data_IF_731707445959
#
_entry.id   IF_731707445959
#
_cell.length_a   1.000
_cell.length_b   1.000
_cell.length_c   1.000
_cell.angle_alpha   90.00
_cell.angle_beta   90.00
_cell.angle_gamma   90.00
#
_symmetry.space_group_name_H-M   'P 1'
#
loop_
_entity.id
_entity.type
_entity.pdbx_description
1 polymer ?
#
# COMPACT_ATOMS: atom_id res chain seq x y z
N UNK A 1 26.02 -20.84 8.12
CA UNK A 1 27.30 -22.05 8.04
C UNK A 1 27.32 -23.35 8.94
N UNK A 2 26.56 -24.72 8.57
CA UNK A 2 26.90 -25.59 9.77
C UNK A 2 28.24 -25.94 9.90
N UNK A 3 28.55 -26.51 11.06
CA UNK A 3 29.32 -26.95 11.68
C UNK A 3 30.31 -28.00 10.53
N UNK A 4 29.94 -28.24 9.76
CA UNK A 4 30.34 -29.57 8.65
C UNK A 4 30.51 -28.63 7.25
N UNK A 5 30.47 -27.34 7.53
CA UNK A 5 30.94 -26.47 6.38
C UNK A 5 30.17 -26.82 4.82
N UNK A 6 28.98 -27.33 4.89
CA UNK A 6 28.60 -27.58 3.81
C UNK A 6 27.56 -26.16 3.89
N UNK A 7 27.76 -25.53 2.50
CA UNK A 7 26.88 -24.09 1.84
C UNK A 7 25.28 -25.29 1.50
N UNK A 8 24.65 -24.88 2.31
CA UNK A 8 23.25 -25.05 1.58
C UNK A 8 22.97 -24.20 0.38
N UNK A 9 22.88 -24.81 -0.60
CA UNK A 9 22.26 -24.13 -1.61
C UNK A 9 20.77 -23.83 -1.52
N UNK A 10 20.36 -23.07 -0.83
CA UNK A 10 19.53 -22.64 -0.71
C UNK A 10 18.60 -21.79 -1.93
N UNK A 11 17.90 -22.32 -2.83
CA UNK A 11 16.76 -22.23 -3.72
C UNK A 11 15.98 -21.04 -3.23
N UNK A 12 16.09 -19.50 -3.64
CA UNK A 12 15.16 -18.85 -2.96
C UNK A 12 13.98 -18.81 -4.10
N UNK A 13 12.80 -19.66 -3.49
CA UNK A 13 11.81 -19.78 -4.49
C UNK A 13 11.07 -18.44 -4.59
N UNK A 14 11.50 -16.80 -4.36
CA UNK A 14 10.82 -15.91 -4.22
C UNK A 14 10.43 -15.71 -2.68
N UNK A 15 10.24 -16.40 -1.81
CA UNK A 15 9.91 -16.34 -0.15
C UNK A 15 11.04 -15.31 0.10
N UNK A 16 12.10 -15.31 0.40
CA UNK A 16 13.05 -14.58 0.92
C UNK A 16 12.92 -12.75 0.09
N UNK A 17 13.06 -12.80 -1.09
CA UNK A 17 12.68 -11.53 -2.07
C UNK A 17 11.32 -10.95 -1.76
N UNK A 18 10.51 -11.79 -1.62
CA UNK A 18 9.08 -10.80 -0.75
C UNK A 18 8.91 -10.77 0.43
N UNK A 19 9.68 -10.79 1.29
CA UNK A 19 10.10 -10.85 2.81
C UNK A 19 10.72 -9.87 2.72
N UNK A 20 11.80 -9.54 2.15
CA UNK A 20 12.77 -8.27 2.01
C UNK A 20 12.03 -7.20 1.50
N UNK A 21 11.12 -7.38 0.49
CA UNK A 21 10.24 -5.97 0.32
C UNK A 21 9.52 -5.82 1.47
N UNK A 22 8.48 -6.76 1.50
CA UNK A 22 7.62 -6.54 2.80
C UNK A 22 8.10 -5.57 4.00
N UNK A 23 9.42 -6.26 4.37
CA UNK A 23 10.37 -6.10 5.48
C UNK A 23 10.59 -4.15 5.55
N UNK A 24 11.42 -4.43 4.39
CA UNK A 24 11.66 -2.71 3.52
C UNK A 24 10.68 -1.37 3.77
N UNK A 25 9.74 -2.07 3.02
CA UNK A 25 8.30 -0.89 3.36
C UNK A 25 7.97 -0.71 4.64
N UNK A 26 7.82 -1.92 5.01
CA UNK A 26 7.48 -1.45 6.71
C UNK A 26 8.31 -0.59 7.40
N UNK A 27 9.35 -0.86 7.57
CA UNK A 27 10.42 -0.21 8.37
C UNK A 27 10.52 1.35 8.12
N UNK A 28 10.42 1.69 6.06
CA UNK A 28 10.63 2.59 5.83
C UNK A 28 9.41 3.95 5.99
N UNK A 29 8.33 3.11 6.45
CA UNK A 29 7.03 3.81 6.76
C UNK A 29 7.06 4.13 8.38
N UNK A 30 7.51 3.56 8.97
CA UNK A 30 7.47 3.57 10.15
C UNK A 30 7.96 5.62 10.32
N UNK A 31 7.16 6.21 11.82
CA UNK A 31 7.81 7.34 11.96
C UNK A 31 9.23 7.52 12.52
N UNK A 32 9.59 6.55 13.17
CA UNK A 32 11.01 6.66 13.35
C UNK A 32 12.34 6.39 12.39
N UNK A 33 11.75 5.94 11.32
CA UNK A 33 12.52 6.34 10.09
C UNK A 33 12.59 7.64 9.98
N UNK A 34 12.09 8.63 10.21
CA UNK A 34 12.02 10.13 9.45
C UNK A 34 12.18 10.36 8.10
N UNK A 35 11.49 9.07 7.19
CA UNK A 35 11.46 9.11 5.42
C UNK A 35 10.42 10.09 5.34
N UNK A 36 9.22 9.90 5.71
CA UNK A 36 7.97 10.44 5.17
C UNK A 36 6.94 11.33 6.24
N UNK A 37 5.94 11.85 5.76
CA UNK A 37 5.23 12.68 6.36
C UNK A 37 4.17 12.69 6.08
N UNK A 38 2.75 11.87 6.79
CA UNK A 38 1.38 12.12 6.28
C UNK A 38 0.84 13.66 6.25
N UNK A 39 0.06 13.30 5.04
CA UNK A 39 -0.46 15.28 5.16
C UNK A 39 -1.72 14.87 5.84
N UNK A 40 -2.07 16.90 6.06
CA UNK A 40 -3.06 16.79 7.04
C UNK A 40 -4.76 16.57 7.34
N UNK A 41 -5.07 15.20 6.90
CA UNK A 41 -6.13 14.26 6.50
C UNK A 41 -5.93 13.16 7.21
N UNK A 42 -5.05 12.70 8.22
CA UNK A 42 -4.82 11.47 8.65
C UNK A 42 -4.39 11.71 10.43
N UNK A 43 -3.68 12.75 10.88
CA UNK A 43 -3.74 13.16 12.36
C UNK A 43 -5.23 13.24 13.18
N UNK A 44 -5.46 12.14 14.09
CA UNK A 44 -6.58 12.79 14.95
C UNK A 44 -5.62 13.65 15.93
N UNK A 45 -6.50 14.83 16.25
CA UNK A 45 -6.19 15.67 17.02
C UNK A 45 -5.80 14.81 18.47
N UNK A 46 -4.71 15.19 18.62
CA UNK A 46 -3.53 15.57 19.95
C UNK A 46 -4.06 16.07 20.54
N UNK A 47 -5.38 16.36 21.10
CA UNK A 47 -5.96 17.03 22.34
C UNK A 47 -6.09 16.26 23.83
N UNK A 48 -5.22 16.94 24.47
CA UNK A 48 -4.62 15.64 25.86
C UNK A 48 -5.96 14.99 26.56
N UNK A 49 -5.91 14.26 26.77
CA UNK A 49 -6.27 12.94 27.23
C UNK A 49 -6.18 11.87 27.80
N UNK A 50 -4.92 12.14 28.74
CA UNK A 50 -4.56 11.03 29.45
C UNK A 50 -5.76 9.33 29.76
N UNK A 51 -5.43 8.18 29.10
CA UNK A 51 -5.71 7.16 29.64
C UNK A 51 -5.72 6.31 28.12
N UNK A 52 -5.14 5.32 28.27
CA UNK A 52 -5.66 3.80 27.61
C UNK A 52 -4.62 3.43 26.44
N UNK A 53 -3.56 2.61 26.59
CA UNK A 53 -3.25 1.75 25.31
C UNK A 53 -3.95 1.25 24.34
N UNK A 54 -4.27 1.55 23.34
CA UNK A 54 -4.47 1.08 22.01
C UNK A 54 -3.31 0.86 20.96
N UNK A 55 -3.95 -0.22 20.42
CA UNK A 55 -2.76 -0.85 19.86
C UNK A 55 -2.85 -0.54 18.36
N UNK A 56 -1.90 -0.19 17.91
CA UNK A 56 -1.51 0.66 16.35
C UNK A 56 -1.55 -0.51 15.40
N UNK A 57 -2.69 -0.51 14.70
CA UNK A 57 -3.17 -1.44 13.75
C UNK A 57 -2.83 -0.11 12.53
N UNK A 58 -2.42 -0.76 11.49
CA UNK A 58 -2.23 0.08 10.58
C UNK A 58 -3.33 0.27 9.42
N UNK A 59 -4.15 0.49 9.97
CA UNK A 59 -5.39 0.40 9.35
C UNK A 59 -5.30 1.84 8.17
N UNK A 60 -5.30 1.27 7.03
CA UNK A 60 -5.59 2.11 5.93
C UNK A 60 -6.56 2.87 6.17
N UNK A 61 -7.20 4.14 6.46
CA UNK A 61 -8.19 4.94 6.40
C UNK A 61 -8.87 5.29 5.10
N UNK A 62 -9.86 4.46 4.46
CA UNK A 62 -10.54 5.17 3.36
C UNK A 62 -10.54 6.41 3.29
N UNK A 63 -10.02 7.29 4.16
CA UNK A 63 -9.82 8.83 4.03
C UNK A 63 -8.08 9.03 4.20
N UNK A 64 -7.67 8.23 4.72
CA UNK A 64 -6.05 8.81 4.78
C UNK A 64 -4.92 8.78 3.72
N UNK A 65 -4.80 10.48 3.78
CA UNK A 65 -3.97 10.92 2.62
C UNK A 65 -2.89 10.16 2.45
N UNK A 66 -2.33 9.72 1.28
CA UNK A 66 -0.72 9.24 1.17
C UNK A 66 0.09 9.92 1.85
N UNK A 67 1.62 9.15 2.19
CA UNK A 67 2.73 10.48 2.67
C UNK A 67 3.42 10.27 1.71
N UNK A 68 4.20 12.11 1.76
CA UNK A 68 5.22 12.19 1.17
C UNK A 68 6.79 11.89 1.50
N UNK A 69 7.57 12.24 0.69
CA UNK A 69 9.12 12.28 1.44
C UNK A 69 9.02 13.77 2.42
N UNK A 70 9.45 13.69 3.43
CA UNK A 70 10.31 14.52 4.11
C UNK A 70 10.74 15.59 3.68
N UNK A 71 11.20 16.69 3.81
CA UNK A 71 12.24 17.71 3.18
C UNK A 71 13.50 17.95 3.65
N UNK A 72 13.63 17.13 5.00
CA UNK A 72 14.64 17.12 5.78
C UNK A 72 15.17 15.14 5.68
N UNK A 73 14.60 14.06 4.95
CA UNK A 73 14.75 12.53 4.63
C UNK A 73 16.46 12.48 4.03
N UNK A 74 17.05 11.82 4.59
CA UNK A 74 18.30 11.60 4.22
C UNK A 74 18.18 11.27 2.62
N UNK A 75 19.44 11.86 1.96
CA UNK A 75 19.85 12.02 0.60
C UNK A 75 20.13 10.15 -0.02
N UNK A 76 21.07 9.22 0.83
CA UNK A 76 21.34 7.69 0.97
C UNK A 76 20.02 7.45 1.10
N UNK A 77 19.31 7.37 2.26
CA UNK A 77 17.77 6.24 2.49
C UNK A 77 17.12 6.54 1.25
N UNK A 78 17.00 8.32 0.73
CA UNK A 78 15.68 7.96 -0.23
C UNK A 78 16.04 6.95 -1.75
N UNK A 79 17.54 7.29 -1.99
CA UNK A 79 17.86 6.68 -2.99
C UNK A 79 17.70 5.30 -3.16
N UNK A 80 17.83 4.74 -1.75
CA UNK A 80 17.52 3.68 -1.31
C UNK A 80 16.45 2.98 -1.62
N UNK A 81 15.59 3.94 -1.46
CA UNK A 81 13.88 3.79 -1.23
C UNK A 81 13.30 3.95 -2.81
N UNK A 82 14.42 4.58 -3.44
CA UNK A 82 14.04 4.96 -4.99
C UNK A 82 14.20 3.20 -5.54
N UNK A 83 15.29 2.69 -5.35
CA UNK A 83 16.03 1.38 -5.49
C UNK A 83 15.28 0.42 -5.42
N UNK A 84 14.64 0.43 -4.17
CA UNK A 84 13.28 -0.81 -3.66
C UNK A 84 12.49 -0.68 -4.31
N UNK A 85 11.60 0.77 -4.97
CA UNK A 85 10.79 0.82 -5.75
C UNK A 85 11.28 0.36 -7.28
N UNK A 86 12.26 0.26 -7.47
CA UNK A 86 12.41 0.03 -9.19
C UNK A 86 12.86 -1.56 -9.12
N UNK A 87 13.20 -2.07 -8.01
CA UNK A 87 13.55 -3.59 -7.42
C UNK A 87 12.29 -4.54 -7.31
N UNK A 88 11.31 -3.49 -7.02
CA UNK A 88 9.31 -4.27 -7.07
C UNK A 88 9.02 -4.17 -8.26
N UNK A 89 8.96 -2.94 -8.87
CA UNK A 89 8.58 -3.50 -10.58
C UNK A 89 9.23 -4.71 -11.10
N UNK A 90 10.38 -4.81 -11.03
CA UNK A 90 11.24 -5.81 -11.85
C UNK A 90 10.99 -7.55 -11.17
N UNK A 91 10.49 -7.08 -10.05
CA UNK A 91 10.19 -8.47 -9.22
C UNK A 91 8.68 -8.43 -9.10
N UNK A 92 7.64 -7.98 -9.74
CA UNK A 92 6.21 -8.07 -9.66
C UNK A 92 5.81 -7.59 -8.34
N UNK A 93 6.31 -7.21 -7.32
CA UNK A 93 6.34 -6.67 -5.79
C UNK A 93 5.59 -5.39 -5.59
N UNK A 94 4.45 -4.85 -5.78
CA UNK A 94 4.10 -3.54 -4.93
C UNK A 94 4.89 -3.08 -4.00
N UNK A 95 4.88 -1.97 -4.35
CA UNK A 95 5.70 -0.92 -3.21
C UNK A 95 4.22 -0.56 -2.20
N UNK A 96 4.43 -1.53 -1.12
CA UNK A 96 3.45 -1.54 0.01
C UNK A 96 3.26 -0.72 0.98
N UNK A 97 3.99 0.42 1.04
CA UNK A 97 3.73 2.10 1.54
C UNK A 97 2.58 2.82 0.79
N UNK A 98 2.00 3.10 1.86
CA UNK A 98 1.08 4.68 1.43
C UNK A 98 1.69 5.84 0.76
N UNK A 99 2.05 5.34 -0.14
CA UNK A 99 2.84 6.69 -0.85
C UNK A 99 1.62 7.60 -1.55
N UNK A 100 1.91 8.84 -1.80
CA UNK A 100 0.94 9.51 -2.53
C UNK A 100 1.34 9.31 -3.76
N UNK A 101 -0.08 9.46 -4.69
CA UNK A 101 0.11 9.54 -6.21
C UNK A 101 0.78 10.10 -6.64
N UNK A 102 1.28 11.44 -6.09
CA UNK A 102 2.46 12.43 -6.80
C UNK A 102 3.56 12.05 -6.79
N UNK A 103 4.03 10.97 -5.46
CA UNK A 103 5.45 10.26 -5.49
C UNK A 103 5.82 9.66 -6.68
N UNK A 104 4.63 8.62 -7.05
CA UNK A 104 5.09 7.52 -8.63
C UNK A 104 4.87 8.98 -9.61
N UNK A 105 4.48 9.63 -9.96
CA UNK A 105 4.38 10.59 -10.89
C UNK A 105 5.71 11.25 -10.95
N UNK A 106 6.08 12.01 -10.02
CA UNK A 106 7.61 12.57 -9.98
C UNK A 106 8.59 11.51 -9.92
N UNK A 107 8.32 10.40 -9.87
CA UNK A 107 9.58 8.94 -10.06
C UNK A 107 9.81 9.08 -11.45
N UNK A 108 8.71 9.16 -12.39
CA UNK A 108 9.01 8.91 -13.93
C UNK A 108 9.28 10.06 -14.36
N UNK A 109 8.46 10.89 -13.93
CA UNK A 109 8.89 12.62 -14.78
C UNK A 109 9.62 13.25 -14.26
N UNK A 110 10.08 13.17 -12.90
CA UNK A 110 10.74 14.10 -12.32
C UNK A 110 9.66 15.53 -12.73
N UNK A 111 10.66 16.93 -13.14
CA UNK A 111 9.70 17.87 -13.24
C UNK A 111 8.97 18.01 -13.89
N UNK A 112 9.21 17.43 -14.90
CA UNK A 112 7.89 17.31 -15.84
C UNK A 112 6.61 16.27 -15.71
N UNK A 113 6.31 16.06 -14.51
CA UNK A 113 5.08 15.49 -13.95
C UNK A 113 4.38 16.07 -14.14
N UNK A 114 2.77 15.58 -14.52
CA UNK A 114 1.82 16.16 -15.18
C UNK A 114 1.12 17.30 -14.14
N UNK A 115 0.71 16.73 -12.43
CA UNK A 115 1.01 17.57 -11.15
C UNK A 115 1.67 18.81 -11.50
N UNK A 116 2.75 19.12 -11.81
CA UNK A 116 3.67 20.38 -11.88
C UNK A 116 3.35 21.72 -13.10
N UNK A 117 2.35 20.77 -14.30
CA UNK A 117 2.23 22.03 -15.33
C UNK A 117 0.80 21.77 -15.53
N UNK A 118 -0.09 21.06 -15.06
CA UNK A 118 -1.85 21.56 -15.28
C UNK A 118 -2.37 21.57 -13.56
N UNK A 119 -3.06 22.83 -13.74
CA UNK A 119 -3.59 22.74 -12.63
C UNK A 119 -4.87 21.30 -12.02
N UNK A 120 -5.57 20.79 -12.90
CA UNK A 120 -6.38 19.66 -12.42
C UNK A 120 -5.63 18.28 -11.60
N UNK A 121 -4.45 18.40 -12.55
CA UNK A 121 -3.76 17.22 -12.49
C UNK A 121 -3.22 17.84 -10.82
N UNK A 122 -2.41 18.50 -10.72
CA UNK A 122 -1.93 19.19 -9.39
C UNK A 122 -3.20 18.72 -7.90
N UNK A 123 -4.04 18.88 -8.91
CA UNK A 123 -5.07 18.98 -7.69
C UNK A 123 -5.89 18.02 -7.37
N UNK A 124 -6.10 17.00 -8.22
CA UNK A 124 -5.80 15.62 -8.27
C UNK A 124 -4.82 14.48 -7.10
N UNK A 125 -3.36 15.40 -7.28
CA UNK A 125 -2.39 14.50 -7.11
C UNK A 125 -2.56 15.16 -5.58
N UNK A 126 -2.78 16.73 -5.26
CA UNK A 126 -2.90 17.17 -3.88
C UNK A 126 -3.83 16.36 -2.64
N UNK A 127 -5.48 16.27 -3.68
CA UNK A 127 -6.10 15.18 -2.91
C UNK A 127 -5.69 14.19 -2.23
N UNK A 128 -4.70 13.11 -2.98
CA UNK A 128 -4.03 11.98 -2.54
C UNK A 128 -2.89 12.06 -1.29
N UNK A 129 -2.60 13.51 -1.21
CA UNK A 129 -2.20 14.07 0.24
C UNK A 129 -3.08 14.37 1.37
N UNK A 130 -3.69 15.48 0.86
CA UNK A 130 -4.49 16.50 1.67
C UNK A 130 -5.77 16.62 0.70
N UNK A 131 -6.97 15.96 1.34
CA UNK A 131 -7.94 15.91 0.51
C UNK A 131 -8.93 17.35 0.94
N UNK A 132 -9.04 17.64 2.13
CA UNK A 132 -9.61 18.81 2.82
C UNK A 132 -9.15 19.82 1.70
N UNK A 133 -7.77 20.17 1.61
CA UNK A 133 -7.60 21.61 1.19
C UNK A 133 -7.61 21.50 -0.45
N UNK A 134 -6.96 20.12 -1.07
CA UNK A 134 -7.64 20.17 -2.66
C UNK A 134 -9.43 20.16 -2.80
N UNK A 135 -10.05 19.93 -1.77
CA UNK A 135 -11.52 19.92 -2.28
C UNK A 135 -11.75 21.59 -2.06
N UNK A 136 -10.76 22.29 -1.18
CA UNK A 136 -11.20 24.07 -0.70
C UNK A 136 -10.28 24.40 -1.63
N UNK A 137 -9.86 24.00 -2.28
CA UNK A 137 -9.15 24.58 -3.80
C UNK A 137 -9.85 24.60 -5.24
N UNK A 138 -10.07 23.25 -5.22
CA UNK A 138 -11.10 22.46 -5.82
C UNK A 138 -12.81 23.78 -6.54
N UNK A 139 -12.95 24.04 -5.46
CA UNK A 139 -14.29 24.91 -5.18
C UNK A 139 -14.12 26.47 -5.78
N UNK A 140 -12.88 27.04 -4.93
CA UNK A 140 -12.65 28.28 -5.92
C UNK A 140 -12.53 28.19 -7.19
N UNK A 141 -12.36 26.81 -8.44
CA UNK A 141 -12.24 26.99 -9.19
C UNK A 141 -13.58 27.39 -9.96
N UNK A 142 -14.70 27.04 -9.04
CA UNK A 142 -16.20 26.91 -9.99
C UNK A 142 -16.56 28.12 -9.46
N UNK A 143 -16.35 29.17 -8.44
CA UNK A 143 -16.87 30.30 -8.61
C UNK A 143 -16.62 31.81 -9.58
N UNK A 144 -17.82 31.95 -9.82
CA UNK A 144 -17.91 33.46 -10.42
C UNK A 144 -16.94 34.33 -10.47
N UNK A 145 -16.23 35.62 -10.95
CA UNK A 145 -15.42 36.59 -10.70
C UNK A 145 -15.66 37.07 -9.47
N UNK A 146 -17.44 37.78 -9.59
CA UNK A 146 -17.73 38.29 -8.28
C UNK A 146 -17.63 37.96 -6.86
N UNK A 147 -17.86 36.34 -7.01
CA UNK A 147 -17.86 35.59 -6.01
C UNK A 147 -16.66 35.33 -5.62
N UNK A 148 -15.50 35.12 -6.07
CA UNK A 148 -14.25 35.47 -5.84
C UNK A 148 -13.46 36.18 -5.36
N UNK A 149 -14.25 37.54 -5.98
CA UNK A 149 -13.62 38.81 -5.59
C UNK A 149 -13.77 39.31 -4.36
N UNK A 150 -15.19 38.55 -3.95
CA UNK A 150 -15.84 39.00 -2.33
C UNK A 150 -15.09 38.23 -1.74
N UNK A 151 -14.24 37.32 -1.44
CA UNK A 151 -13.40 36.57 -0.73
C UNK A 151 -12.28 37.16 -0.36
N UNK A 152 -11.84 38.47 -1.10
CA UNK A 152 -10.64 39.00 -0.95
C UNK A 152 -9.33 38.37 -0.52
N UNK A 153 -9.05 36.91 -1.45
CA UNK A 153 -7.93 36.48 -1.57
C UNK A 153 -6.49 36.83 -1.76
N UNK A 154 -5.60 36.96 -0.99
CA UNK A 154 -4.26 37.28 -1.57
C UNK A 154 -3.59 35.61 -1.51
N UNK A 155 -2.12 35.72 -2.49
CA UNK A 155 -1.44 34.95 -2.51
C UNK A 155 -0.50 34.34 -1.36
N UNK A 156 -1.33 34.85 -0.24
CA UNK A 156 -0.70 34.55 0.80
C UNK A 156 -1.60 33.36 1.47
N UNK A 157 -2.59 33.38 1.04
CA UNK A 157 -4.22 32.47 1.29
C UNK A 157 -3.22 31.11 1.17
N UNK A 158 -2.38 30.93 -0.19
CA UNK A 158 -1.80 30.00 -1.08
C UNK A 158 -0.47 29.20 -0.61
N UNK A 159 0.27 30.08 0.34
CA UNK A 159 1.24 29.71 0.70
C UNK A 159 2.54 30.39 -0.12
N UNK A 160 2.12 31.96 -0.51
CA UNK A 160 3.16 32.66 -0.99
C UNK A 160 3.89 33.42 0.17
N UNK A 161 5.27 33.50 0.23
CA UNK A 161 6.02 33.85 1.22
C UNK A 161 7.17 34.43 0.78
N UNK A 162 7.35 34.77 -0.59
CA UNK A 162 7.55 35.90 -1.48
C UNK A 162 7.33 37.33 -1.05
N UNK A 163 7.93 38.49 -0.40
CA UNK A 163 7.65 39.34 0.45
C UNK A 163 6.87 40.39 -0.89
N UNK A 164 7.49 40.60 -2.10
CA UNK A 164 6.89 41.30 -3.25
C UNK A 164 5.88 40.81 -4.02
N UNK A 165 5.17 39.73 -3.09
CA UNK A 165 3.94 39.09 -4.00
C UNK A 165 2.48 38.58 -2.92
N UNK A 166 3.37 38.03 -2.04
CA UNK A 166 2.14 37.99 -0.86
C UNK A 166 0.86 38.43 -0.72
N UNK A 167 1.11 40.00 -0.80
CA UNK A 167 -0.10 40.99 -0.73
C UNK A 167 -0.71 41.21 -2.18
N UNK A 168 -0.28 40.14 -3.14
CA UNK A 168 -1.07 40.49 -4.45
C UNK A 168 -2.46 39.59 -4.15
N UNK A 169 -3.68 40.59 -4.65
CA UNK A 169 -4.74 39.82 -5.01
C UNK A 169 -5.30 38.79 -5.73
N UNK A 170 -5.83 37.61 -5.25
CA UNK A 170 -6.13 36.87 -6.35
C UNK A 170 -7.28 37.27 -7.56
N UNK A 171 -7.58 37.17 -8.55
CA UNK A 171 -8.62 37.36 -9.50
C UNK A 171 -8.78 36.33 -10.35
N UNK A 172 -9.60 35.81 -10.78
CA UNK A 172 -10.46 34.62 -11.68
C UNK A 172 -9.45 34.55 -12.53
N UNK A 173 -8.52 35.22 -13.76
CA UNK A 173 -7.28 35.45 -14.58
C UNK A 173 -6.46 34.36 -14.00
N UNK A 174 -5.85 35.10 -12.61
CA UNK A 174 -4.60 34.36 -12.06
C UNK A 174 -4.58 33.17 -11.15
N UNK A 175 -5.66 33.14 -10.96
CA UNK A 175 -6.39 32.29 -9.60
C UNK A 175 -5.66 30.53 -10.27
N UNK A 176 -5.95 29.87 -11.67
CA UNK A 176 -5.25 28.85 -11.86
C UNK A 176 -3.74 29.00 -11.66
N UNK A 177 -2.97 29.84 -11.89
CA UNK A 177 -1.32 30.05 -12.03
C UNK A 177 -0.98 30.29 -10.53
N UNK A 178 -2.06 30.58 -9.80
CA UNK A 178 -1.96 30.91 -8.39
C UNK A 178 -1.59 29.07 -7.36
N UNK A 179 -2.98 28.67 -8.14
CA UNK A 179 -3.17 27.17 -7.76
C UNK A 179 -2.66 26.23 -7.69
N UNK A 180 -2.01 26.34 -8.96
CA UNK A 180 -0.77 25.37 -9.67
C UNK A 180 0.47 25.75 -8.82
N UNK A 181 0.88 26.81 -8.39
CA UNK A 181 2.22 27.30 -7.58
C UNK A 181 2.28 26.78 -6.18
N UNK A 182 0.86 26.78 -5.80
CA UNK A 182 0.63 26.48 -4.51
C UNK A 182 0.36 24.83 -4.38
N UNK A 183 -0.23 24.32 -5.30
CA UNK A 183 0.11 22.52 -5.26
C UNK A 183 1.46 22.70 -5.43
N UNK A 184 2.49 22.94 -6.40
CA UNK A 184 3.49 22.41 -6.99
C UNK A 184 4.56 23.17 -5.39
N UNK A 185 4.17 23.96 -4.52
CA UNK A 185 4.91 24.14 -3.29
C UNK A 185 4.52 22.99 -2.43
N UNK A 186 3.16 22.72 -1.87
CA UNK A 186 3.04 21.69 -1.22
C UNK A 186 3.50 20.49 -1.60
N UNK A 187 3.33 19.53 -2.73
CA UNK A 187 3.42 18.64 -3.11
C UNK A 187 5.09 18.41 -3.48
N UNK A 188 5.79 19.11 -3.81
CA UNK A 188 7.10 19.00 -4.34
C UNK A 188 8.67 20.02 -3.28
N UNK A 189 7.94 21.65 -3.28
CA UNK A 189 8.53 22.22 -2.67
C UNK A 189 10.01 22.02 -1.89
N UNK A 190 10.02 22.42 -0.35
CA UNK A 190 11.46 21.84 0.25
C UNK A 190 11.40 20.41 0.15
N UNK A 191 10.61 19.38 -0.62
CA UNK A 191 10.96 18.19 -0.64
C UNK A 191 11.55 17.51 -1.98
N UNK A 192 11.80 18.55 -2.73
CA UNK A 192 12.38 18.29 -4.08
C UNK A 192 13.55 17.75 -4.23
N UNK A 193 14.56 17.97 -3.20
CA UNK A 193 16.13 17.54 -3.01
C UNK A 193 15.69 15.79 -2.74
N UNK A 194 14.98 15.49 -1.60
CA UNK A 194 14.57 14.17 -1.50
C UNK A 194 14.03 13.11 -2.43
N UNK A 195 12.45 13.77 -2.97
CA UNK A 195 12.00 13.22 -3.93
C UNK A 195 13.10 13.06 -5.53
N UNK A 196 13.84 13.98 -5.56
CA UNK A 196 15.08 13.74 -6.47
C UNK A 196 15.88 12.60 -6.32
N UNK A 197 16.06 12.59 -4.88
CA UNK A 197 17.38 11.54 -4.45
C UNK A 197 16.06 10.20 -4.79
N UNK A 198 15.45 10.08 -4.27
CA UNK A 198 14.34 8.77 -4.71
C UNK A 198 14.00 8.63 -6.22
N UNK A 199 14.13 9.72 -7.07
CA UNK A 199 13.77 9.70 -8.19
C UNK A 199 15.37 8.76 -9.02
N UNK A 200 16.48 8.84 -8.53
CA UNK A 200 17.67 8.82 -8.99
C UNK A 200 17.76 7.31 -8.67
N UNK A 201 17.62 6.73 -7.56
CA UNK A 201 17.62 5.35 -7.09
C UNK A 201 16.65 4.72 -7.78
N UNK A 202 15.45 5.46 -8.30
CA UNK A 202 14.21 4.58 -9.20
C UNK A 202 14.70 4.44 -10.72
N UNK A 203 15.73 5.25 -11.26
CA UNK A 203 15.75 5.52 -13.24
C UNK A 203 17.27 4.77 -12.85
N UNK A 204 17.70 3.52 -11.73
CA UNK A 204 18.70 2.79 -12.44
C UNK A 204 18.18 1.97 -13.74
N UNK A 205 17.48 1.80 -13.97
CA UNK A 205 16.56 0.91 -15.31
C UNK A 205 15.85 2.20 -16.09
N UNK A 206 17.18 2.92 -17.12
CA UNK A 206 16.52 3.62 -17.81
C UNK A 206 15.19 3.45 -18.83
N UNK A 207 15.97 2.19 -19.25
CA UNK A 207 14.66 1.75 -20.27
C UNK A 207 13.08 1.62 -19.39
N UNK A 208 13.10 0.74 -18.51
CA UNK A 208 11.68 0.63 -17.62
C UNK A 208 11.40 2.42 -17.09
N UNK A 209 11.95 3.49 -16.97
CA UNK A 209 11.14 4.37 -16.67
C UNK A 209 10.30 5.33 -18.09
N UNK A 210 11.31 5.17 -19.11
CA UNK A 210 10.69 5.09 -20.66
C UNK A 210 9.37 4.66 -20.55
N UNK A 211 9.14 3.54 -20.57
CA UNK A 211 8.04 2.38 -20.45
C UNK A 211 6.93 2.62 -19.67
N UNK A 212 7.28 2.97 -18.45
CA UNK A 212 6.48 4.07 -17.45
C UNK A 212 5.65 4.89 -17.70
N UNK A 213 6.66 6.03 -18.25
CA UNK A 213 6.55 7.18 -19.08
C UNK A 213 5.12 7.57 -19.84
N UNK A 214 5.22 6.54 -20.24
CA UNK A 214 3.75 6.18 -20.99
C UNK A 214 2.28 5.49 -21.26
N UNK A 215 2.59 5.23 -19.56
CA UNK A 215 1.28 5.06 -18.53
C UNK A 215 0.73 6.34 -18.07
N UNK A 216 -0.83 6.33 -18.59
CA UNK A 216 -1.69 7.55 -17.67
C UNK A 216 -1.52 7.19 -15.99
N UNK A 217 -1.56 8.40 -15.50
CA UNK A 217 -1.36 8.34 -13.79
C UNK A 217 -1.59 6.94 -13.04
N UNK A 218 -3.11 7.12 -13.34
CA UNK A 218 -3.82 6.07 -12.74
C UNK A 218 -3.31 4.51 -12.87
N UNK A 219 -3.19 4.06 -13.82
CA UNK A 219 -2.05 3.16 -14.27
C UNK A 219 -0.84 2.93 -13.97
N UNK A 220 -0.37 3.82 -13.81
CA UNK A 220 1.34 4.07 -13.65
C UNK A 220 1.39 3.92 -11.57
N UNK A 221 0.31 4.27 -11.22
CA UNK A 221 0.14 4.36 -9.85
C UNK A 221 -0.61 2.56 -9.38
N UNK A 222 -1.43 1.87 -10.03
CA UNK A 222 -1.79 0.52 -9.63
C UNK A 222 -0.93 -0.22 -10.12
N UNK A 223 -0.08 -0.13 -11.31
CA UNK A 223 1.78 -0.81 -11.29
C UNK A 223 2.11 -0.87 -10.10
N UNK A 224 2.82 0.09 -9.59
CA UNK A 224 3.63 0.39 -8.91
C UNK A 224 3.01 0.25 -7.34
N UNK A 225 1.59 0.77 -7.07
CA UNK A 225 1.07 0.55 -5.83
C UNK A 225 0.96 -1.00 -5.15
N UNK A 226 0.16 -1.49 -6.36
CA UNK A 226 -0.88 -2.56 -6.29
C UNK A 226 -2.14 -2.06 -6.26
N UNK A 227 -2.46 -3.09 -5.50
CA UNK A 227 -4.56 -3.30 -4.76
C UNK A 227 -4.45 -3.45 -3.25
N UNK A 228 -4.34 -2.58 -2.35
CA UNK A 228 -4.49 -3.15 -1.36
C UNK A 228 -6.35 -2.78 -0.60
N UNK A 229 -6.73 -3.14 -1.41
CA UNK A 229 -8.55 -3.26 -0.60
C UNK A 229 -8.92 -4.03 -1.49
N UNK A 230 -8.81 -5.85 -1.08
CA UNK A 230 -9.53 -6.53 -2.07
C UNK A 230 -10.66 -6.82 -1.64
N UNK A 231 -11.43 -7.17 -2.84
CA UNK A 231 -12.73 -7.46 -3.27
C UNK A 231 -12.90 -9.15 -2.68
N UNK A 232 -13.92 -9.50 -2.47
CA UNK A 232 -14.23 -10.99 -2.66
C UNK A 232 -13.59 -11.58 -3.55
N UNK A 233 -13.90 -11.60 -4.88
CA UNK A 233 -13.13 -11.92 -6.08
C UNK A 233 -11.92 -11.64 -5.98
N UNK A 234 -11.19 -10.88 -5.82
CA UNK A 234 -9.65 -10.28 -5.99
C UNK A 234 -8.82 -11.39 -5.11
N UNK A 235 -9.47 -11.57 -3.91
CA UNK A 235 -8.87 -12.67 -3.14
C UNK A 235 -9.25 -14.38 -3.55
N UNK A 236 -10.33 -14.50 -3.89
CA UNK A 236 -11.06 -15.31 -4.56
C UNK A 236 -9.64 -16.30 -5.46
N UNK A 237 -9.64 -15.47 -6.76
CA UNK A 237 -8.72 -15.88 -7.69
C UNK A 237 -7.48 -15.91 -7.30
N UNK A 238 -6.73 -15.04 -6.19
CA UNK A 238 -5.66 -16.06 -5.95
C UNK A 238 -5.19 -17.11 -5.28
N UNK A 239 -6.47 -17.47 -4.84
CA UNK A 239 -6.12 -19.09 -4.90
C UNK A 239 -6.53 -20.14 -5.82
N UNK A 240 -5.51 -21.69 -5.80
CA UNK A 240 -5.88 -22.49 -6.88
C UNK A 240 -6.82 -23.41 -5.97
N UNK A 241 -8.10 -23.46 -6.99
CA UNK A 241 -9.43 -23.96 -6.70
C UNK A 241 -9.14 -25.46 -6.40
N UNK A 242 -9.02 -25.91 -4.55
CA UNK A 242 -9.26 -27.45 -4.47
C UNK A 242 -11.02 -27.33 -4.39
N UNK A 243 -11.55 -26.20 -4.44
CA UNK A 243 -12.98 -26.35 -4.18
C UNK A 243 -14.44 -26.32 -5.52
N UNK A 244 -13.53 -26.70 -6.51
CA UNK A 244 -14.22 -26.88 -7.52
C UNK A 244 -14.76 -28.44 -7.45
N UNK A 245 -14.47 -29.31 -6.74
CA UNK A 245 -14.79 -30.86 -6.88
C UNK A 245 -13.88 -31.77 -5.75
N UNK A 246 -14.98 -32.78 -5.50
CA UNK A 246 -13.88 -33.81 -4.22
C UNK A 246 -12.76 -33.94 -5.17
N UNK A 247 -12.86 -33.98 -6.34
CA UNK A 247 -11.55 -34.62 -7.30
C UNK A 247 -9.84 -33.83 -7.04
N UNK A 248 -10.29 -32.59 -7.04
CA UNK A 248 -9.66 -31.06 -6.83
C UNK A 248 -9.16 -31.18 -5.24
N UNK A 249 -10.01 -31.56 -4.21
CA UNK A 249 -9.64 -31.04 -3.17
C UNK A 249 -8.95 -32.42 -2.48
N UNK A 250 -9.34 -33.65 -3.22
CA UNK A 250 -8.17 -35.01 -2.92
C UNK A 250 -6.76 -35.22 -3.53
N UNK A 251 -7.05 -34.42 -5.19
CA UNK A 251 -5.35 -33.92 -5.57
C UNK A 251 -5.02 -32.47 -4.94
N UNK A 252 -5.06 -31.98 -4.10
CA UNK A 252 -4.74 -31.19 -3.05
C UNK A 252 -4.21 -31.78 -2.06
N UNK A 253 -4.54 -32.97 -1.31
CA UNK A 253 -4.32 -33.72 -0.35
C UNK A 253 -5.30 -33.90 0.48
N UNK A 254 -6.73 -33.31 0.69
CA UNK A 254 -7.54 -33.63 1.55
C UNK A 254 -8.36 -35.00 1.68
N UNK A 255 -8.60 -34.93 2.48
CA UNK A 255 -9.67 -36.40 2.49
C UNK A 255 -11.04 -36.44 1.99
N UNK A 256 -11.35 -37.36 0.77
CA UNK A 256 -12.39 -37.20 -0.15
C UNK A 256 -13.86 -36.44 0.33
N UNK A 257 -14.03 -36.76 1.28
CA UNK A 257 -15.18 -36.13 2.58
C UNK A 257 -14.88 -34.92 3.33
N UNK A 258 -13.91 -34.40 3.08
CA UNK A 258 -13.10 -33.16 3.95
C UNK A 258 -14.24 -31.99 3.57
N UNK A 259 -14.80 -31.66 4.53
CA UNK A 259 -15.59 -30.61 4.57
C UNK A 259 -14.88 -29.22 4.26
N UNK A 260 -13.85 -29.36 4.95
CA UNK A 260 -13.07 -28.01 4.91
C UNK A 260 -12.53 -26.95 3.88
N UNK A 261 -12.47 -27.79 2.93
CA UNK A 261 -12.29 -26.81 1.73
C UNK A 261 -14.08 -26.08 1.14
N UNK A 262 -15.12 -26.57 1.32
CA UNK A 262 -16.18 -25.92 1.20
C UNK A 262 -15.95 -24.63 2.04
N UNK A 263 -15.73 -25.54 3.90
CA UNK A 263 -16.14 -23.86 4.38
C UNK A 263 -15.32 -23.26 4.60
N UNK A 264 -14.05 -22.82 3.53
CA UNK A 264 -12.98 -21.91 3.39
C UNK A 264 -13.52 -21.15 2.39
N UNK A 265 -14.08 -21.80 1.23
CA UNK A 265 -14.60 -21.02 0.20
C UNK A 265 -16.06 -20.01 0.19
N UNK A 266 -16.94 -20.48 1.39
CA UNK A 266 -18.31 -20.17 1.89
C UNK A 266 -17.66 -18.59 2.73
N UNK A 267 -16.31 -18.80 3.52
CA UNK A 267 -15.70 -17.61 4.08
C UNK A 267 -15.56 -17.02 3.00
N UNK A 268 -14.40 -17.29 2.11
CA UNK A 268 -14.00 -15.90 1.38
C UNK A 268 -15.15 -15.37 0.33
N UNK A 269 -16.07 -16.33 -0.40
CA UNK A 269 -17.56 -15.87 -0.89
C UNK A 269 -18.66 -14.86 0.04
N UNK A 270 -18.64 -15.20 1.39
CA UNK A 270 -19.44 -14.47 1.48
C UNK A 270 -19.43 -12.38 2.05
N UNK A 271 -20.26 -12.19 2.10
CA UNK A 271 -20.58 -10.59 2.03
C UNK A 271 -21.00 -10.33 2.95
N UNK A 272 -21.86 -10.95 4.07
CA UNK A 272 -22.06 -10.44 5.41
C UNK A 272 -20.80 -10.43 6.47
N UNK A 273 -21.42 -10.53 7.35
CA UNK A 273 -21.02 -10.39 9.21
C UNK A 273 -20.01 -11.75 9.17
N UNK A 274 -20.45 -12.75 8.32
CA UNK A 274 -19.89 -14.34 8.75
C UNK A 274 -18.30 -14.11 7.55
N UNK A 275 -18.57 -13.36 6.69
CA UNK A 275 -17.04 -13.08 5.44
C UNK A 275 -15.58 -12.56 6.37
N UNK A 276 -14.96 -11.93 5.16
CA UNK A 276 -14.04 -11.36 5.84
C UNK A 276 -14.30 -10.17 5.30
N UNK A 277 -13.40 -8.94 6.36
CA UNK A 277 -13.31 -7.39 5.76
C UNK A 277 -12.46 -7.22 4.98
N UNK A 278 -12.03 -6.18 4.32
CA UNK A 278 -11.46 -5.44 3.69
C UNK A 278 -9.75 -5.51 3.90
N UNK A 279 -10.09 -5.51 5.32
CA UNK A 279 -8.61 -5.16 5.85
C UNK A 279 -8.35 -6.92 6.54
N UNK A 280 -9.03 -8.03 7.05
CA UNK A 280 -8.58 -8.90 6.80
C UNK A 280 -8.51 -9.98 5.76
N UNK A 281 -9.09 -9.13 4.75
CA UNK A 281 -8.59 -9.94 2.82
C UNK A 281 -7.40 -9.70 2.70
N UNK A 282 -7.09 -8.47 3.17
CA UNK A 282 -5.37 -7.92 2.26
C UNK A 282 -4.63 -8.65 4.10
N UNK A 283 -4.74 -9.09 5.24
CA UNK A 283 -4.18 -9.66 6.21
C UNK A 283 -3.39 -11.42 5.72
N UNK A 284 -4.96 -12.07 4.89
CA UNK A 284 -4.61 -12.96 4.44
C UNK A 284 -3.88 -13.37 3.64
N UNK A 285 -3.90 -12.13 2.95
CA UNK A 285 -2.65 -12.20 0.94
C UNK A 285 -1.15 -12.16 1.89
N UNK A 286 -1.16 -11.11 2.53
CA UNK A 286 -0.42 -10.93 2.92
C UNK A 286 0.43 -12.25 4.03
N UNK A 287 -0.27 -12.75 4.79
CA UNK A 287 -0.26 -14.20 5.53
C UNK A 287 0.35 -15.52 4.35
N UNK A 288 -0.05 -15.46 3.49
CA UNK A 288 0.17 -16.53 2.85
C UNK A 288 1.46 -16.44 1.41
N UNK A 289 1.50 -15.09 2.07
CA UNK A 289 2.49 -14.98 0.48
C UNK A 289 3.57 -13.51 0.73
N UNK A 290 3.25 -13.07 1.95
CA UNK A 290 4.05 -12.25 2.06
C UNK A 290 4.13 -10.47 1.23
N UNK A 291 3.21 -10.69 0.85
CA UNK A 291 2.81 -9.47 0.05
C UNK A 291 1.88 -8.35 0.60
N UNK A 292 2.08 -8.01 0.49
CA UNK A 292 1.71 -5.90 1.45
C UNK A 292 0.40 -5.32 0.31
N UNK A 293 0.27 -5.66 -0.85
CA UNK A 293 -0.70 -5.54 -1.24
C UNK A 293 -1.04 -6.79 -2.79
N UNK A 294 -1.65 -6.81 -3.46
CA UNK A 294 -2.51 -7.45 -4.79
C UNK A 294 -1.59 -6.72 -6.04
N UNK A 295 -0.81 -7.81 -6.63
CA UNK A 295 0.00 -6.86 -8.21
C UNK A 295 -1.49 -6.79 -9.17
N UNK A 296 -1.24 -5.85 -10.00
CA UNK A 296 -2.12 -5.87 -10.85
C UNK A 296 -2.88 -6.78 -11.48
N UNK A 297 -1.75 -7.44 -12.23
CA UNK A 297 -2.38 -8.70 -12.66
C UNK A 297 -2.46 -10.09 -11.98
N UNK A 298 -2.59 -9.99 -10.80
CA UNK A 298 -3.04 -10.53 -9.70
C UNK A 298 -1.75 -11.86 -9.26
N UNK A 299 -1.75 -13.11 -8.69
CA UNK A 299 -0.84 -13.80 -8.37
C UNK A 299 -0.32 -14.86 -9.43
N UNK A 300 -1.37 -14.45 -10.88
CA UNK A 300 -0.97 -15.35 -11.87
C UNK A 300 -0.59 -17.06 -11.78
N UNK A 301 0.08 -17.07 -11.90
CA UNK A 301 0.48 -18.91 -12.26
C UNK A 301 0.87 -19.48 -10.93
N UNK A 302 1.37 -18.10 -10.01
CA UNK A 302 1.63 -18.60 -8.72
C UNK A 302 0.60 -18.31 -7.35
N UNK A 303 -0.62 -18.89 -7.61
CA UNK A 303 -1.43 -19.12 -7.04
C UNK A 303 -1.39 -19.82 -5.49
N UNK A 304 -2.27 -19.18 -4.67
CA UNK A 304 -1.97 -20.24 -3.36
C UNK A 304 -2.37 -21.32 -3.15
N UNK A 305 -1.64 -22.30 -2.64
CA UNK A 305 -2.28 -23.16 -2.66
C UNK A 305 -2.73 -23.93 -1.28
N UNK A 306 -4.66 -24.26 -1.35
CA UNK A 306 -4.92 -25.21 0.08
C UNK A 306 -4.09 -26.67 0.46
N UNK A 307 -3.50 -26.61 1.15
CA UNK A 307 -3.47 -28.07 2.08
C UNK A 307 -4.10 -28.64 3.28
N UNK A 308 -4.10 -29.40 3.27
CA UNK A 308 -4.41 -30.23 4.80
C UNK A 308 -3.52 -29.99 5.43
N UNK A 309 -3.54 -29.85 6.92
CA UNK A 309 -2.81 -30.11 8.32
C UNK A 309 -2.85 -31.11 8.78
N UNK A 310 -2.17 -31.97 8.28
CA UNK A 310 -2.48 -33.54 8.65
C UNK A 310 -2.18 -33.77 10.49
N UNK A 311 -1.84 -32.36 11.34
CA UNK A 311 -1.75 -32.62 12.64
C UNK A 311 -2.86 -31.70 13.36
N UNK A 312 -3.19 -32.40 14.19
CA UNK A 312 -4.35 -31.28 15.10
C UNK A 312 -6.10 -31.51 14.46
N UNK A 313 -6.56 -30.41 15.43
CA UNK A 313 -8.33 -30.82 14.82
C UNK A 313 -8.78 -29.42 15.09
N UNK A 314 -9.64 -28.80 16.33
CA UNK A 314 -10.29 -28.01 16.17
C UNK A 314 -9.18 -26.77 16.82
N UNK A 315 -8.63 -26.95 17.61
CA UNK A 315 -7.51 -26.02 18.40
C UNK A 315 -6.16 -25.66 17.80
N UNK A 316 -5.65 -25.96 16.82
CA UNK A 316 -4.82 -26.02 15.81
C UNK A 316 -4.84 -25.11 15.06
N UNK A 317 -3.76 -23.64 15.05
CA UNK A 317 -3.72 -22.69 14.22
C UNK A 317 -3.62 -23.13 12.51
N UNK A 318 -4.06 -22.01 11.99
CA UNK A 318 -3.88 -22.44 10.52
C UNK A 318 -2.46 -22.02 10.44
N UNK A 319 -1.29 -22.49 9.36
CA UNK A 319 -0.40 -22.14 8.71
C UNK A 319 -0.13 -21.50 7.62
N UNK A 320 0.71 -21.05 7.37
CA UNK A 320 1.10 -20.63 6.20
C UNK A 320 2.69 -21.06 5.52
N UNK A 321 3.04 -21.01 4.65
CA UNK A 321 4.04 -21.37 3.67
C UNK A 321 4.24 -20.13 2.65
N UNK A 322 4.89 -19.38 2.93
CA UNK A 322 5.13 -17.93 1.75
C UNK A 322 5.80 -18.68 0.79
N UNK A 323 6.87 -19.04 1.52
CA UNK A 323 8.11 -19.52 -0.12
C UNK A 323 7.01 -20.25 -1.03
N UNK A 324 6.73 -21.45 -0.60
CA UNK A 324 5.42 -21.85 -1.62
C UNK A 324 4.38 -21.97 -2.06
N UNK A 325 4.24 -20.62 -1.15
CA UNK A 325 2.25 -20.16 -1.16
C UNK A 325 1.59 -20.95 -0.86
N UNK A 326 1.81 -21.71 0.20
CA UNK A 326 0.72 -22.57 0.65
C UNK A 326 -0.41 -22.78 1.82
N UNK A 327 -1.19 -22.50 2.08
CA UNK A 327 -2.16 -22.24 3.43
C UNK A 327 -2.82 -23.61 3.62
N UNK A 328 -2.36 -23.98 4.76
CA UNK A 328 -2.69 -25.33 5.60
C UNK A 328 -3.43 -24.93 6.86
N UNK A 329 -4.74 -26.27 6.00
CA UNK A 329 -5.50 -25.83 7.20
C UNK A 329 -5.73 -27.08 7.93
N UNK A 330 -6.07 -27.48 9.26
CA UNK A 330 -6.30 -28.25 10.60
C UNK A 330 -7.90 -29.08 9.72
N UNK A 331 -8.06 -29.98 10.49
CA UNK A 331 -9.65 -30.52 10.18
C UNK A 331 -10.83 -29.88 11.41
N UNK A 332 -11.19 -28.78 10.48
CA UNK A 332 -11.94 -28.18 12.02
C UNK A 332 -13.52 -28.74 11.31
N UNK A 333 -13.79 -28.70 12.47
CA UNK A 333 -15.60 -29.71 12.45
C UNK A 333 -16.67 -28.61 12.23
N UNK A 334 -16.44 -27.26 11.82
CA UNK A 334 -17.14 -26.48 11.68
C UNK A 334 -16.98 -25.21 10.27
N UNK A 335 -17.52 -24.63 9.85
CA UNK A 335 -17.01 -23.08 9.16
C UNK A 335 -17.02 -22.11 10.39
N UNK A 336 -17.66 -22.08 11.30
CA UNK A 336 -17.47 -20.86 12.85
C UNK A 336 -16.07 -21.60 13.03
N UNK A 337 -15.64 -22.28 13.32
CA UNK A 337 -14.31 -22.73 14.16
C UNK A 337 -13.47 -22.70 12.83
N UNK A 338 -13.38 -23.08 11.66
CA UNK A 338 -12.10 -22.42 10.56
C UNK A 338 -11.93 -20.75 10.76
N UNK A 339 -13.47 -20.09 10.56
CA UNK A 339 -13.32 -18.92 10.61
C UNK A 339 -12.25 -17.80 11.91
N UNK A 340 -13.16 -18.77 13.39
CA UNK A 340 -12.86 -18.58 14.38
C UNK A 340 -10.60 -18.40 14.52
N UNK A 341 -10.47 -19.58 14.16
CA UNK A 341 -8.76 -19.73 13.98
C UNK A 341 -8.01 -19.04 13.29
N UNK A 342 -8.65 -18.93 12.09
CA UNK A 342 -8.36 -18.17 11.23
C UNK A 342 -8.23 -16.64 11.33
N UNK A 343 -9.06 -15.75 12.09
CA UNK A 343 -8.66 -14.93 12.15
C UNK A 343 -7.96 -14.54 13.62
N UNK A 344 -8.14 -15.40 14.42
CA UNK A 344 -7.08 -15.27 15.71
C UNK A 344 -5.47 -15.10 14.89
N UNK A 345 -5.34 -16.28 13.74
CA UNK A 345 -3.99 -16.38 13.56
C UNK A 345 -3.54 -15.03 12.55
N UNK A 346 -4.69 -14.50 11.89
CA UNK A 346 -4.49 -13.39 11.47
C UNK A 346 -4.01 -11.92 12.38
N UNK A 347 -4.97 -12.32 13.09
CA UNK A 347 -4.49 -10.88 14.67
C UNK A 347 -2.85 -10.98 15.32
N UNK A 348 -2.75 -12.56 15.44
CA UNK A 348 -1.63 -12.84 15.75
C UNK A 348 -0.12 -12.23 14.77
N UNK A 349 -0.49 -12.51 14.01
CA UNK A 349 0.27 -12.36 12.57
C UNK A 349 0.27 -10.85 12.39
N UNK A 350 -0.45 -10.04 12.60
CA UNK A 350 -0.78 -8.88 12.32
C UNK A 350 0.34 -7.87 13.56
N UNK A 351 0.33 -8.67 14.75
CA UNK A 351 0.44 -7.77 16.03
C UNK A 351 2.36 -8.59 16.14
N UNK A 352 2.30 -10.00 15.28
CA UNK A 352 4.03 -10.21 15.51
C UNK A 352 4.60 -9.78 14.37
N UNK A 353 4.09 -8.97 13.24
CA UNK A 353 4.46 -8.11 12.35
C UNK A 353 4.70 -6.73 12.64
N UNK A 354 4.24 -6.29 14.19
CA UNK A 354 4.75 -5.47 14.16
C UNK A 354 6.18 -5.55 15.57
N UNK A 355 6.78 -6.71 15.63
CA UNK A 355 7.74 -7.25 16.52
C UNK A 355 8.13 -8.55 16.11
N UNK A 356 8.90 -9.08 15.19
CA UNK A 356 9.84 -9.74 14.68
C UNK A 356 9.53 -11.30 14.64
N UNK A 357 10.07 -11.67 13.77
CA UNK A 357 10.26 -13.49 13.18
C UNK A 357 9.95 -14.50 14.46
N UNK A 358 9.90 -15.10 14.25
CA UNK A 358 9.85 -16.01 15.22
C UNK A 358 9.01 -17.53 14.43
N UNK A 359 10.16 -18.32 13.55
CA UNK A 359 10.20 -19.68 13.89
C UNK A 359 9.92 -20.99 14.96
N UNK A 360 8.74 -21.71 14.72
CA UNK A 360 8.21 -22.56 15.52
C UNK A 360 10.14 -23.44 15.54
#
# INVERSE_FOLDING_TARGET
>A
MHADGYEEDGVDEGGLTTELHALFWREAAQPEASLFEYGDGGGGDEDGGSGGGGNGGSGGSENGGGVLPRADASEEAMVGVGLMACKGVVDDHPVGAPLAPFVFEYLVHGDDAPALKDVRAALAALRGFDAPLATSWSTLLRLDSGALDALQLTRENFGEDDPARVDEQVTKPTLRGVLLAACARRLCGARRPALGAMRRGFMMHEDLTLQLGCLPPGALRALLQGKVVLSEIDLLSCFDPPFASATAAAAAGFEPDSPVPSYFEQLLRDKDLSGLTAEQRLQLLSFCTGLGALPPGGLRDDKIKLRPLHAGGDEHKVEARTCSRELLLPAYSSAARLREMLLRTLDWHAAAGSGGFYAA
#
